data_IF_691067990103
#
_entry.id   IF_691067990103
#
_cell.length_a   1.000
_cell.length_b   1.000
_cell.length_c   1.000
_cell.angle_alpha   90.00
_cell.angle_beta   90.00
_cell.angle_gamma   90.00
#
_symmetry.space_group_name_H-M   'P 1'
#
loop_
_entity.id
_entity.type
_entity.pdbx_description
1 polymer ?
#
# COMPACT_ATOMS: atom_id res chain seq x y z
N UNK A 1 11.30 -6.90 55.93
CA UNK A 1 10.53 -7.67 55.47
C UNK A 1 9.10 -7.59 54.79
N UNK A 2 9.05 -7.33 53.57
CA UNK A 2 7.98 -7.01 52.94
C UNK A 2 8.06 -6.32 51.46
N UNK A 3 8.86 -7.36 50.77
CA UNK A 3 8.53 -6.82 49.15
C UNK A 3 7.53 -6.45 48.73
N UNK A 4 6.96 -5.18 48.15
CA UNK A 4 6.09 -4.71 47.07
C UNK A 4 6.77 -5.17 45.94
N UNK A 5 6.11 -6.45 45.36
CA UNK A 5 6.86 -6.54 44.11
C UNK A 5 5.70 -5.66 42.89
N UNK A 6 5.85 -4.85 42.44
CA UNK A 6 5.97 -4.13 41.50
C UNK A 6 5.43 -4.78 40.29
N UNK A 7 3.84 -5.12 40.00
CA UNK A 7 3.95 -5.58 38.43
C UNK A 7 4.52 -4.66 37.84
N UNK A 8 5.56 -5.06 37.41
CA UNK A 8 6.29 -4.59 35.77
C UNK A 8 5.08 -4.61 34.95
N UNK A 9 3.83 -4.02 34.67
CA UNK A 9 2.98 -3.91 33.60
C UNK A 9 4.04 -3.01 32.62
N UNK A 10 4.26 -3.82 31.95
CA UNK A 10 4.97 -3.64 30.64
C UNK A 10 4.32 -2.71 29.93
N UNK A 11 4.35 -1.21 29.98
CA UNK A 11 3.76 -0.80 28.93
C UNK A 11 3.36 -0.58 27.63
N UNK A 12 2.55 -2.11 27.46
CA UNK A 12 1.79 -1.67 25.94
C UNK A 12 1.93 -0.63 25.42
N UNK A 13 2.99 -0.37 24.43
CA UNK A 13 3.09 1.09 23.61
C UNK A 13 1.83 1.79 23.59
N UNK A 14 1.57 2.72 24.19
CA UNK A 14 0.70 4.17 24.45
C UNK A 14 0.69 3.90 22.93
N UNK A 15 -0.50 3.57 22.07
CA UNK A 15 -0.78 3.74 21.02
C UNK A 15 -0.90 4.40 20.85
N UNK A 16 -0.19 5.19 19.89
CA UNK A 16 -0.32 6.33 19.28
C UNK A 16 -1.45 6.73 18.72
N UNK A 17 -2.51 7.58 19.37
CA UNK A 17 -3.93 7.77 18.50
C UNK A 17 -3.42 7.64 17.12
N UNK A 18 -4.09 7.08 16.20
CA UNK A 18 -4.21 7.02 14.99
C UNK A 18 -4.44 8.54 14.31
N UNK A 19 -4.10 9.06 12.72
CA UNK A 19 -4.26 9.97 12.72
C UNK A 19 -5.54 10.29 12.34
N UNK A 20 -6.37 9.33 12.09
CA UNK A 20 -8.05 9.82 11.99
C UNK A 20 -8.68 9.98 12.76
N UNK A 21 -8.26 9.08 14.04
CA UNK A 21 -9.35 9.50 15.30
C UNK A 21 -8.64 10.66 16.10
N UNK A 22 -6.94 11.04 15.62
CA UNK A 22 -6.84 12.74 15.69
C UNK A 22 -7.48 13.27 15.26
N UNK A 23 -7.57 13.28 14.14
CA UNK A 23 -8.50 14.35 13.00
C UNK A 23 -10.03 14.21 13.54
N UNK A 24 -10.54 13.25 13.75
CA UNK A 24 -11.81 13.31 14.48
C UNK A 24 -11.89 14.20 16.11
N UNK A 25 -11.13 13.78 16.81
CA UNK A 25 -11.03 14.48 18.01
C UNK A 25 -10.94 15.86 18.38
N UNK A 26 -9.93 16.06 16.65
CA UNK A 26 -9.68 18.12 16.53
C UNK A 26 -10.76 18.85 15.85
N UNK A 27 -12.17 17.50 15.04
CA UNK A 27 -13.16 18.25 14.85
C UNK A 27 -14.33 18.56 16.17
N UNK A 28 -13.98 17.27 16.72
CA UNK A 28 -15.06 17.67 17.73
C UNK A 28 -14.84 18.73 18.57
N UNK A 29 -13.45 19.03 19.27
CA UNK A 29 -12.39 20.41 20.13
C UNK A 29 -12.83 21.34 19.25
N UNK A 30 -13.43 21.37 17.62
CA UNK A 30 -13.06 23.17 17.47
C UNK A 30 -14.65 23.47 17.74
N UNK A 31 -15.41 22.19 18.21
CA UNK A 31 -17.38 22.67 18.67
C UNK A 31 -17.09 23.78 19.87
N UNK A 32 -15.61 23.14 20.30
CA UNK A 32 -16.12 23.77 22.31
C UNK A 32 -16.07 25.56 22.13
N UNK A 33 -15.55 26.18 20.97
CA UNK A 33 -15.87 27.56 20.40
C UNK A 33 -17.06 27.96 19.70
N UNK A 34 -18.20 27.28 19.93
CA UNK A 34 -19.36 27.49 19.34
C UNK A 34 -20.18 28.16 20.70
N UNK A 35 -20.80 29.64 19.69
CA UNK A 35 -22.03 29.80 20.64
C UNK A 35 -22.82 29.38 21.63
N UNK A 36 -23.11 28.76 21.06
CA UNK A 36 -24.37 27.60 21.49
C UNK A 36 -23.75 26.60 22.18
N UNK A 37 -24.44 26.62 23.97
CA UNK A 37 -24.21 26.30 25.11
C UNK A 37 -24.07 24.78 24.83
N UNK A 38 -25.20 24.08 24.75
CA UNK A 38 -25.40 22.71 24.02
C UNK A 38 -24.47 22.34 23.03
N UNK A 39 -24.21 23.24 21.92
CA UNK A 39 -23.14 22.27 21.25
C UNK A 39 -22.13 22.06 21.97
N UNK A 40 -21.46 23.19 22.56
CA UNK A 40 -19.91 22.70 23.81
C UNK A 40 -20.35 21.89 24.81
N UNK A 41 -21.26 21.64 25.12
CA UNK A 41 -21.64 20.33 26.20
C UNK A 41 -21.50 19.35 25.78
N UNK A 42 -22.42 19.33 24.61
CA UNK A 42 -22.20 17.74 23.47
C UNK A 42 -20.49 17.77 22.79
N UNK A 43 -20.09 18.79 22.47
CA UNK A 43 -18.39 18.42 22.11
C UNK A 43 -17.67 18.06 23.39
N UNK A 44 -17.23 18.51 24.65
CA UNK A 44 -17.34 18.36 25.37
C UNK A 44 -17.41 16.31 25.99
N UNK A 45 -18.77 16.22 25.67
CA UNK A 45 -19.23 15.10 26.11
C UNK A 45 -18.67 13.76 25.01
N UNK A 46 -18.27 14.46 24.01
CA UNK A 46 -17.92 13.39 22.56
C UNK A 46 -16.75 13.55 22.86
N UNK A 47 -15.39 14.27 23.32
CA UNK A 47 -14.43 13.91 23.62
C UNK A 47 -13.90 13.31 24.32
N UNK A 48 -14.16 13.30 25.62
CA UNK A 48 -14.39 12.56 26.56
C UNK A 48 -14.75 11.14 26.01
N UNK A 49 -15.48 10.77 25.02
CA UNK A 49 -16.28 9.69 24.93
C UNK A 49 -15.10 8.94 24.13
N UNK A 50 -14.51 9.98 23.19
CA UNK A 50 -13.60 9.05 22.60
C UNK A 50 -12.32 8.61 22.64
N UNK A 51 -12.16 9.72 23.85
CA UNK A 51 -10.69 9.47 24.68
C UNK A 51 -10.79 8.16 25.21
N UNK A 52 -11.69 7.83 26.03
CA UNK A 52 -12.19 6.85 26.61
C UNK A 52 -12.23 5.49 25.80
N UNK A 53 -13.16 5.57 24.53
CA UNK A 53 -13.13 4.76 23.78
C UNK A 53 -11.63 3.87 22.98
N UNK A 54 -10.58 4.64 22.83
CA UNK A 54 -9.17 4.36 22.50
C UNK A 54 -8.71 4.23 23.78
N UNK A 55 -8.96 3.94 24.86
CA UNK A 55 -8.33 3.00 26.17
C UNK A 55 -7.24 4.35 26.78
N UNK A 56 -7.16 5.29 26.37
CA UNK A 56 -6.05 6.43 26.52
C UNK A 56 -6.68 7.49 27.48
N UNK A 57 -6.35 8.24 27.91
CA UNK A 57 -6.40 9.48 29.14
C UNK A 57 -5.92 10.57 28.84
N UNK A 58 -6.79 11.91 28.92
CA UNK A 58 -6.44 13.46 28.66
C UNK A 58 -4.54 13.30 28.98
N UNK A 59 -4.22 13.06 29.88
CA UNK A 59 -2.75 13.01 30.38
C UNK A 59 -1.79 12.46 29.52
N UNK A 60 -2.17 11.51 28.96
CA UNK A 60 -1.15 10.59 28.31
C UNK A 60 -1.66 11.08 26.31
N UNK A 61 -2.55 11.63 26.32
CA UNK A 61 -2.39 12.53 25.26
C UNK A 61 -1.87 14.17 24.83
N UNK A 62 -1.93 14.25 26.05
CA UNK A 62 -1.13 15.62 26.34
C UNK A 62 0.62 15.52 26.84
N UNK A 63 0.54 14.45 26.80
CA UNK A 63 1.94 14.32 27.16
C UNK A 63 2.77 14.50 26.13
N UNK A 64 3.87 15.14 26.02
CA UNK A 64 4.61 15.45 24.76
C UNK A 64 5.39 13.77 24.80
N UNK A 65 5.25 13.37 23.22
CA UNK A 65 6.09 11.80 23.40
C UNK A 65 7.70 12.73 23.37
N UNK A 66 8.28 12.12 23.56
CA UNK A 66 9.59 12.30 23.31
C UNK A 66 9.87 11.57 21.62
N UNK A 67 10.19 12.70 21.06
CA UNK A 67 9.90 12.81 19.21
C UNK A 67 11.14 11.38 18.94
N UNK A 68 10.25 9.99 18.63
CA UNK A 68 10.96 9.30 17.78
C UNK A 68 11.85 9.82 17.13
N UNK A 69 12.96 9.65 16.88
CA UNK A 69 13.78 10.53 15.54
C UNK A 69 13.27 10.17 14.52
N UNK A 70 12.56 11.39 13.76
CA UNK A 70 11.73 11.03 12.57
C UNK A 70 13.03 10.49 11.56
N UNK A 71 13.14 9.16 11.36
CA UNK A 71 13.79 8.53 10.29
C UNK A 71 13.03 9.04 9.03
N UNK A 72 12.97 10.54 8.72
CA UNK A 72 13.03 11.27 7.23
C UNK A 72 13.81 9.64 6.56
N UNK A 73 13.01 9.36 6.05
CA UNK A 73 13.14 7.75 4.64
C UNK A 73 13.14 9.86 3.67
N UNK A 74 13.81 10.42 3.32
CA UNK A 74 14.25 11.26 2.43
C UNK A 74 14.04 10.23 1.41
N UNK A 75 12.81 10.21 0.49
CA UNK A 75 12.35 9.49 -0.79
C UNK A 75 13.71 10.26 -1.43
N UNK A 76 14.85 9.48 -1.74
CA UNK A 76 15.91 10.19 -2.78
C UNK A 76 15.18 10.34 -3.85
N UNK A 77 15.01 11.64 -3.77
CA UNK A 77 14.21 12.59 -4.90
C UNK A 77 15.23 12.00 -6.15
N UNK A 78 14.52 11.53 -7.30
CA UNK A 78 15.32 10.74 -8.60
C UNK A 78 16.40 11.54 -8.64
N UNK A 79 17.36 10.45 -8.55
CA UNK A 79 18.28 10.24 -9.32
C UNK A 79 18.62 10.16 -10.88
N UNK A 80 17.78 11.64 -11.51
CA UNK A 80 18.17 11.46 -12.74
C UNK A 80 18.22 10.18 -13.62
N UNK A 81 17.32 9.15 -13.53
CA UNK A 81 17.47 7.98 -14.49
C UNK A 81 16.34 8.29 -15.15
N UNK A 82 16.19 8.35 -15.79
CA UNK A 82 15.74 9.09 -17.29
C UNK A 82 14.91 7.70 -17.62
N UNK A 83 13.30 7.77 -16.80
CA UNK A 83 12.44 6.81 -16.55
C UNK A 83 11.89 6.29 -17.80
N UNK A 84 11.62 7.77 -18.62
CA UNK A 84 11.05 7.71 -19.80
C UNK A 84 12.16 7.28 -20.66
N UNK A 85 13.59 7.02 -20.61
CA UNK A 85 14.30 6.64 -21.60
C UNK A 85 14.43 4.67 -21.19
N UNK A 86 14.08 4.67 -19.78
CA UNK A 86 13.77 3.08 -19.13
C UNK A 86 12.78 2.56 -19.81
N UNK A 87 11.74 3.21 -20.36
CA UNK A 87 10.20 2.97 -20.28
C UNK A 87 10.72 2.66 -21.91
N UNK A 88 11.24 3.52 -22.61
CA UNK A 88 11.29 3.08 -24.33
C UNK A 88 11.87 2.53 -24.65
N UNK A 89 13.58 2.10 -23.63
CA UNK A 89 14.10 0.88 -24.31
C UNK A 89 13.41 -0.03 -24.00
N UNK A 90 12.73 -0.45 -22.91
CA UNK A 90 11.99 -1.97 -22.63
C UNK A 90 10.60 -1.98 -23.44
N UNK A 91 10.05 -0.67 -24.11
CA UNK A 91 9.38 -0.76 -25.10
C UNK A 91 9.68 -1.66 -26.41
N UNK A 92 10.74 -0.88 -26.49
CA UNK A 92 11.33 -1.47 -27.94
C UNK A 92 12.09 -3.17 -27.69
N UNK A 93 12.56 -3.88 -26.90
CA UNK A 93 13.28 -4.89 -26.25
C UNK A 93 11.25 -5.61 -26.46
N UNK A 94 10.47 -5.57 -25.85
CA UNK A 94 9.49 -5.57 -26.06
C UNK A 94 8.65 -5.91 -26.80
N UNK A 95 9.11 -5.38 -28.14
CA UNK A 95 8.26 -5.13 -29.56
C UNK A 95 9.55 -6.19 -30.20
N UNK A 96 10.67 -5.94 -30.23
CA UNK A 96 11.43 -6.78 -30.82
C UNK A 96 11.36 -8.64 -30.64
N UNK A 97 10.88 -8.99 -29.45
CA UNK A 97 10.48 -10.44 -28.73
C UNK A 97 9.19 -10.36 -29.47
N UNK A 98 8.24 -9.71 -29.29
CA UNK A 98 7.21 -10.11 -30.30
C UNK A 98 7.33 -10.65 -31.55
N UNK A 99 7.81 -9.70 -32.03
CA UNK A 99 8.26 -9.92 -34.27
C UNK A 99 9.07 -11.02 -34.23
N UNK A 100 9.79 -11.41 -33.01
CA UNK A 100 10.80 -12.92 -33.25
C UNK A 100 9.68 -13.79 -32.93
N UNK A 101 8.88 -13.89 -32.20
CA UNK A 101 8.03 -14.60 -31.83
C UNK A 101 6.98 -15.58 -32.65
N UNK A 102 6.38 -14.07 -33.63
CA UNK A 102 5.86 -14.12 -34.53
C UNK A 102 6.13 -14.97 -35.83
N UNK A 103 7.52 -14.53 -35.53
CA UNK A 103 8.16 -15.04 -37.26
C UNK A 103 8.28 -16.71 -36.53
N UNK A 104 8.74 -17.09 -35.42
CA UNK A 104 8.76 -18.21 -35.32
C UNK A 104 7.12 -19.22 -35.37
N UNK A 105 6.45 -18.34 -34.96
CA UNK A 105 4.95 -18.67 -35.15
C UNK A 105 4.24 -19.16 -36.63
N UNK A 106 5.00 -18.19 -37.70
CA UNK A 106 4.82 -18.37 -38.76
C UNK A 106 5.78 -19.17 -39.44
N UNK A 107 6.22 -19.51 -39.33
CA UNK A 107 7.73 -20.44 -39.48
C UNK A 107 7.26 -21.77 -38.82
N UNK A 108 7.14 -22.19 -37.89
CA UNK A 108 6.11 -23.50 -37.47
C UNK A 108 5.02 -23.67 -38.74
N UNK A 109 4.15 -23.13 -37.92
CA UNK A 109 2.74 -23.45 -38.61
C UNK A 109 3.37 -24.01 -40.75
N UNK A 110 4.22 -22.86 -41.23
CA UNK A 110 4.17 -23.26 -42.68
C UNK A 110 5.14 -24.62 -42.52
N UNK A 111 6.08 -25.04 -41.35
CA UNK A 111 6.50 -26.49 -41.31
C UNK A 111 5.12 -27.29 -41.06
N UNK A 112 4.30 -27.53 -40.58
CA UNK A 112 3.09 -28.37 -40.10
C UNK A 112 2.48 -28.23 -41.25
N UNK A 113 2.25 -27.43 -42.00
CA UNK A 113 1.55 -27.37 -43.34
C UNK A 113 2.33 -28.29 -44.44
N UNK A 114 3.43 -27.93 -44.51
CA UNK A 114 4.29 -29.21 -45.45
C UNK A 114 4.23 -30.32 -44.93
N UNK A 115 4.42 -30.66 -43.75
CA UNK A 115 4.38 -32.04 -43.37
C UNK A 115 2.86 -32.68 -43.71
N UNK A 116 2.48 -31.93 -43.44
CA UNK A 116 0.62 -32.34 -43.50
C UNK A 116 -0.09 -32.56 -44.45
N UNK A 117 0.93 -31.89 -45.67
CA UNK A 117 0.76 -31.95 -47.20
C UNK A 117 1.19 -32.80 -47.95
N UNK A 118 2.81 -33.42 -47.55
CA UNK A 118 3.71 -34.22 -47.74
C UNK A 118 2.71 -35.86 -47.09
N UNK A 119 1.83 -35.94 -45.86
CA UNK A 119 1.32 -37.04 -45.36
C UNK A 119 0.28 -37.32 -46.28
N UNK A 120 -0.76 -36.54 -46.84
CA UNK A 120 -1.86 -36.35 -47.62
C UNK A 120 -1.53 -37.02 -48.88
N UNK A 121 -0.42 -36.49 -49.67
CA UNK A 121 0.64 -37.19 -51.02
C UNK A 121 0.64 -38.37 -50.74
N UNK A 122 1.12 -38.98 -49.79
CA UNK A 122 1.43 -40.32 -49.40
C UNK A 122 0.08 -41.31 -49.21
N UNK A 123 -0.73 -40.79 -48.51
CA UNK A 123 -2.18 -41.23 -48.59
C UNK A 123 -2.44 -41.96 -49.99
N UNK A 124 -2.65 -40.60 -50.73
CA UNK A 124 -3.00 -40.53 -51.99
C UNK A 124 -1.97 -41.86 -53.15
N UNK A 125 -1.16 -42.12 -52.80
CA UNK A 125 0.12 -42.97 -53.59
C UNK A 125 -0.20 -44.31 -53.27
N UNK A 126 -0.78 -44.35 -51.91
CA UNK A 126 -0.87 -45.29 -51.10
C UNK A 126 -1.92 -45.80 -51.46
N UNK A 127 -2.96 -45.18 -51.88
CA UNK A 127 -4.37 -45.88 -52.06
C UNK A 127 -4.67 -45.96 -53.64
N UNK A 128 -3.73 -45.56 -54.75
CA UNK A 128 -4.24 -45.67 -56.11
C UNK A 128 -3.08 -46.94 -57.04
#
# INVERSE_FOLDING_TARGET
MAGFRRALRLPLAAMAIDDRDRDKLIRILALLGSDQSGERASAALAAHRLVGSLGSSWAELLEPRAAVPKVVVQRVHEWDINHRDAAEARIRQLKATTERQERQIRGLRTRINRLAERERLRKLAEEG
#
